data_IF_468976212661
#
_entry.id   IF_468976212661
#
_cell.length_a   1.000
_cell.length_b   1.000
_cell.length_c   1.000
_cell.angle_alpha   90.00
_cell.angle_beta   90.00
_cell.angle_gamma   90.00
#
_symmetry.space_group_name_H-M   'P 1'
#
loop_
_entity.id
_entity.type
_entity.pdbx_description
1 polymer ?
#
# COMPACT_ATOMS: atom_id res chain seq x y z
N UNK A 1 -36.98 -27.09 -11.43
CA UNK A 1 -37.15 -26.30 -11.66
C UNK A 1 -35.83 -25.30 -11.97
N UNK A 2 -35.19 -25.46 -13.26
CA UNK A 2 -33.83 -24.91 -13.71
C UNK A 2 -33.91 -23.67 -14.06
N UNK A 3 -33.67 -22.51 -13.27
CA UNK A 3 -33.05 -21.33 -13.70
C UNK A 3 -32.79 -21.27 -14.68
N UNK A 4 -33.29 -19.58 -15.59
CA UNK A 4 -32.48 -19.50 -16.33
C UNK A 4 -31.30 -18.84 -16.49
N UNK A 5 -30.59 -19.72 -17.56
CA UNK A 5 -28.81 -19.24 -17.87
C UNK A 5 -28.60 -17.72 -17.48
N UNK A 6 -29.48 -16.94 -17.87
CA UNK A 6 -29.11 -15.39 -17.69
C UNK A 6 -29.18 -15.34 -16.53
N UNK A 7 -29.98 -15.53 -15.34
CA UNK A 7 -29.49 -15.07 -14.10
C UNK A 7 -28.70 -15.88 -13.51
N UNK A 8 -28.21 -17.06 -13.58
CA UNK A 8 -27.05 -17.90 -13.58
C UNK A 8 -25.76 -17.13 -14.04
N UNK A 9 -25.89 -16.50 -14.95
CA UNK A 9 -24.82 -15.15 -15.49
C UNK A 9 -24.04 -14.31 -14.38
N UNK A 10 -25.63 -13.38 -14.43
CA UNK A 10 -25.56 -12.55 -13.56
C UNK A 10 -25.12 -12.98 -11.79
N UNK A 11 -25.60 -13.58 -11.47
CA UNK A 11 -25.58 -14.21 -10.60
C UNK A 11 -23.65 -14.47 -9.71
N UNK A 12 -23.10 -15.34 -11.01
CA UNK A 12 -21.88 -15.44 -11.46
C UNK A 12 -20.76 -14.43 -11.18
N UNK A 13 -21.11 -13.91 -12.06
CA UNK A 13 -20.78 -11.90 -12.12
C UNK A 13 -20.64 -11.33 -10.69
N UNK A 14 -21.80 -11.22 -10.06
CA UNK A 14 -21.84 -10.33 -9.06
C UNK A 14 -21.08 -11.34 -7.86
N UNK A 15 -21.08 -13.19 -8.20
CA UNK A 15 -20.13 -13.58 -7.32
C UNK A 15 -18.78 -13.21 -7.59
N UNK A 16 -18.57 -12.62 -8.25
CA UNK A 16 -16.76 -12.59 -8.48
C UNK A 16 -16.39 -11.11 -8.31
N UNK A 17 -17.67 -10.60 -8.62
CA UNK A 17 -17.39 -8.67 -8.15
C UNK A 17 -17.23 -9.20 -6.44
N UNK A 18 -18.14 -9.91 -6.06
CA UNK A 18 -18.05 -9.32 -4.60
C UNK A 18 -16.97 -10.73 -3.97
N UNK A 19 -16.00 -11.62 -4.94
CA UNK A 19 -14.47 -12.06 -4.33
C UNK A 19 -13.61 -11.18 -4.57
N UNK A 20 -13.56 -10.21 -5.60
CA UNK A 20 -12.69 -9.57 -5.70
C UNK A 20 -13.00 -8.34 -5.09
N UNK A 21 -14.25 -7.71 -4.69
CA UNK A 21 -14.03 -7.37 -3.75
C UNK A 21 -13.85 -7.22 -2.01
N UNK A 22 -13.65 -8.59 -1.56
CA UNK A 22 -13.30 -9.01 -0.88
C UNK A 22 -11.81 -9.45 -0.50
N UNK A 23 -11.08 -9.64 -2.05
CA UNK A 23 -9.58 -9.31 -1.90
C UNK A 23 -9.11 -8.32 -1.65
N UNK A 24 -9.91 -7.28 -1.88
CA UNK A 24 -9.67 -5.90 -2.32
C UNK A 24 -9.80 -5.58 -0.74
N UNK A 25 -10.93 -5.89 0.20
CA UNK A 25 -11.19 -5.22 1.65
C UNK A 25 -10.29 -6.30 2.31
N UNK A 26 -9.43 -7.00 2.39
CA UNK A 26 -8.34 -7.41 2.95
C UNK A 26 -7.38 -6.72 3.39
N UNK A 27 -7.44 -5.91 4.37
CA UNK A 27 -6.22 -5.35 5.04
C UNK A 27 -5.39 -6.23 5.30
N UNK A 28 -3.74 -5.93 5.05
CA UNK A 28 -2.66 -7.03 4.88
C UNK A 28 -1.87 -6.47 5.87
N UNK A 29 -2.27 -7.78 6.77
CA UNK A 29 -1.61 -6.85 7.81
C UNK A 29 0.17 -7.06 7.86
N UNK A 30 0.50 -5.81 8.45
CA UNK A 30 2.18 -5.33 8.13
C UNK A 30 2.82 -7.23 9.07
N UNK A 31 2.30 -7.62 9.93
CA UNK A 31 2.84 -8.47 10.68
C UNK A 31 3.20 -9.52 9.93
N UNK A 32 2.42 -9.46 9.21
CA UNK A 32 3.10 -10.73 7.80
C UNK A 32 4.25 -10.35 7.35
N UNK A 33 4.62 -9.21 7.40
CA UNK A 33 6.65 -8.50 6.73
C UNK A 33 6.98 -8.00 7.58
N UNK A 34 7.25 -9.61 9.34
CA UNK A 34 8.23 -8.75 10.27
C UNK A 34 9.43 -8.89 9.41
N UNK A 35 9.92 -9.68 8.46
CA UNK A 35 11.10 -9.36 7.67
C UNK A 35 11.23 -8.09 6.96
N UNK A 36 10.49 -7.27 6.12
CA UNK A 36 10.39 -5.78 5.88
C UNK A 36 11.14 -4.97 7.15
N UNK A 37 10.06 -5.29 8.11
CA UNK A 37 10.56 -4.11 9.58
C UNK A 37 11.40 -4.42 9.86
N UNK A 38 12.44 -5.76 10.01
CA UNK A 38 13.83 -5.55 10.58
C UNK A 38 14.54 -5.05 9.50
N UNK A 39 14.43 -5.06 8.21
CA UNK A 39 15.56 -4.82 6.94
C UNK A 39 15.31 -3.33 6.92
N UNK A 40 13.74 -2.73 7.09
CA UNK A 40 13.78 -1.21 6.98
C UNK A 40 14.48 -0.50 8.27
N UNK A 41 14.07 -1.19 9.66
CA UNK A 41 15.01 -0.46 10.47
C UNK A 41 16.68 -0.45 10.48
N UNK A 42 17.20 -1.41 9.66
CA UNK A 42 18.27 -1.65 9.58
C UNK A 42 18.84 -0.99 8.62
N UNK A 43 18.40 -0.57 8.02
CA UNK A 43 18.62 0.28 6.66
C UNK A 43 18.61 1.87 7.25
N UNK A 44 17.30 1.91 8.14
CA UNK A 44 17.28 3.40 8.77
C UNK A 44 18.85 3.76 9.64
N UNK A 45 19.18 2.49 10.33
CA UNK A 45 19.84 2.94 11.22
C UNK A 45 21.26 2.86 10.30
N UNK A 46 21.73 2.21 9.82
CA UNK A 46 22.76 2.55 8.56
C UNK A 46 23.09 3.79 8.49
N UNK A 47 21.73 4.52 7.79
CA UNK A 47 21.45 5.86 7.28
C UNK A 47 21.82 6.72 7.99
N UNK A 48 21.68 6.73 9.44
CA UNK A 48 21.58 7.88 10.54
C UNK A 48 22.95 8.69 10.86
N UNK A 49 24.15 7.73 10.28
CA UNK A 49 25.44 8.40 10.28
C UNK A 49 25.81 9.49 9.40
N UNK A 50 24.87 9.26 7.97
CA UNK A 50 25.01 10.08 6.54
C UNK A 50 24.18 11.27 6.75
N UNK A 51 25.24 12.29 6.82
CA UNK A 51 24.34 14.07 6.62
C UNK A 51 23.72 14.24 5.43
N UNK A 52 23.95 13.66 4.24
CA UNK A 52 23.34 13.48 2.91
C UNK A 52 22.90 12.38 2.27
N UNK A 53 22.24 11.86 3.39
CA UNK A 53 21.28 10.72 2.93
C UNK A 53 20.14 11.12 3.69
N UNK A 54 18.61 11.41 3.38
CA UNK A 54 17.41 10.98 3.66
C UNK A 54 16.74 9.88 3.72
N UNK A 55 16.09 9.41 5.02
CA UNK A 55 15.60 7.78 4.66
C UNK A 55 13.89 8.41 4.97
N UNK A 56 13.16 8.11 3.59
CA UNK A 56 11.74 7.71 4.06
C UNK A 56 11.53 6.17 3.96
N UNK A 57 10.32 5.95 4.94
CA UNK A 57 9.51 4.53 4.84
C UNK A 57 8.56 4.59 4.54
N UNK A 58 7.95 4.34 2.89
CA UNK A 58 6.71 4.19 2.43
C UNK A 58 5.89 3.87 3.48
N UNK A 59 5.82 3.17 3.98
CA UNK A 59 4.78 2.16 5.09
C UNK A 59 3.82 3.66 5.96
N UNK A 60 4.89 4.48 6.12
CA UNK A 60 4.41 5.63 6.94
C UNK A 60 3.10 6.14 6.60
N UNK A 61 2.70 6.34 5.64
CA UNK A 61 1.80 6.51 4.62
C UNK A 61 0.72 5.30 4.46
N UNK A 62 1.09 4.58 3.85
CA UNK A 62 0.56 3.30 3.51
C UNK A 62 -0.26 2.43 4.53
N UNK A 63 0.30 2.22 5.32
CA UNK A 63 -0.02 1.38 6.37
C UNK A 63 0.02 2.11 8.07
N UNK A 64 -1.13 1.67 8.69
CA UNK A 64 -1.24 2.50 10.11
C UNK A 64 -0.04 1.25 10.96
N UNK A 65 -0.16 1.27 12.45
CA UNK A 65 0.69 0.17 13.50
C UNK A 65 0.53 -1.30 13.22
N UNK A 66 -0.44 -1.72 12.29
CA UNK A 66 -0.53 -2.94 12.10
C UNK A 66 -1.57 -3.64 10.76
N UNK A 67 -1.88 -2.31 10.10
CA UNK A 67 -2.40 -2.72 8.63
C UNK A 67 -1.97 -2.19 7.81
N UNK A 68 -2.08 -2.12 6.49
CA UNK A 68 -1.93 -1.12 4.84
C UNK A 68 -3.33 -1.73 4.47
N UNK A 69 -3.19 -0.35 3.88
CA UNK A 69 -4.65 0.09 3.31
C UNK A 69 -4.61 -0.05 2.16
N UNK A 70 -5.50 -0.82 1.58
CA UNK A 70 -5.68 -1.09 0.18
C UNK A 70 -6.61 -0.69 -0.64
N UNK A 71 -7.25 0.72 -0.39
CA UNK A 71 -8.09 1.45 -0.21
C UNK A 71 -8.38 2.81 0.25
N UNK A 72 -8.09 4.20 -0.49
CA UNK A 72 -8.65 5.14 -0.37
C UNK A 72 -9.76 6.22 -0.60
N UNK A 73 -10.72 5.94 0.13
CA UNK A 73 -11.77 6.95 -0.57
C UNK A 73 -12.76 6.28 -1.62
N UNK A 74 -12.27 4.64 -1.82
CA UNK A 74 -13.36 4.31 -2.75
C UNK A 74 -12.15 3.85 -3.93
N UNK A 75 -11.09 4.48 -3.82
CA UNK A 75 -10.24 3.81 -4.77
C UNK A 75 -9.05 3.11 -4.82
N UNK A 76 -8.57 2.12 -5.36
CA UNK A 76 -7.71 1.12 -5.21
C UNK A 76 -6.24 1.67 -5.41
N UNK A 77 -5.72 1.54 -4.03
CA UNK A 77 -4.05 2.16 -3.98
C UNK A 77 -2.97 1.29 -4.47
N UNK A 78 -3.31 -0.10 -4.49
CA UNK A 78 -2.65 -1.01 -5.41
C UNK A 78 -3.27 -2.05 -6.49
N UNK A 79 -2.62 -2.36 -8.06
CA UNK A 79 -2.54 -3.35 -8.74
C UNK A 79 -2.82 -4.46 -8.07
N UNK A 80 -1.88 -5.10 -7.09
CA UNK A 80 -2.06 -6.42 -6.58
C UNK A 80 -1.52 -5.99 -5.28
N UNK A 81 -1.13 -7.45 -4.84
CA UNK A 81 -0.87 -7.19 -3.04
C UNK A 81 0.93 -6.84 -2.90
N UNK A 82 1.20 -5.78 -4.33
CA UNK A 82 2.49 -5.55 -4.14
C UNK A 82 2.80 -4.06 -4.83
N UNK A 83 2.07 -4.02 -5.55
CA UNK A 83 2.39 -2.67 -6.81
C UNK A 83 1.06 -1.47 -6.43
N UNK A 84 1.77 -0.50 -6.35
CA UNK A 84 0.98 0.83 -6.11
C UNK A 84 0.05 0.88 -7.45
N UNK A 85 -1.17 1.80 -7.30
CA UNK A 85 -1.31 2.38 -8.46
C UNK A 85 -0.56 3.83 -8.80
N UNK A 86 -1.09 4.59 -9.63
CA UNK A 86 -1.00 5.68 -10.15
C UNK A 86 -0.94 6.69 -8.70
N UNK A 87 -2.43 6.38 -8.45
CA UNK A 87 -2.89 7.02 -7.20
C UNK A 87 -2.43 6.57 -5.71
N UNK A 88 -2.11 5.80 -5.55
CA UNK A 88 -1.17 5.13 -4.44
C UNK A 88 0.33 5.62 -4.25
N UNK A 89 0.75 5.34 -5.43
CA UNK A 89 2.59 6.20 -5.55
C UNK A 89 2.36 8.08 -5.09
N UNK A 90 1.05 8.84 -5.72
CA UNK A 90 0.76 9.89 -4.95
C UNK A 90 1.17 10.49 -3.93
N UNK A 91 0.53 9.09 -3.11
CA UNK A 91 0.57 9.72 -1.65
C UNK A 91 2.01 10.08 -0.89
N UNK A 92 2.85 9.31 -1.77
CA UNK A 92 4.31 9.51 -0.97
C UNK A 92 5.04 10.74 -1.76
N UNK A 93 4.28 11.52 -1.99
CA UNK A 93 4.75 12.79 -3.05
C UNK A 93 5.24 13.51 -1.67
N UNK A 94 4.36 13.96 -0.96
CA UNK A 94 4.30 14.64 1.09
C UNK A 94 5.57 14.27 1.38
N UNK A 95 5.63 13.03 1.80
CA UNK A 95 6.70 12.28 2.65
C UNK A 95 8.47 12.43 2.16
N UNK A 96 8.06 12.24 0.73
CA UNK A 96 9.89 12.28 0.34
C UNK A 96 9.94 13.68 -0.15
N UNK A 97 9.12 14.73 -0.31
CA UNK A 97 9.30 15.79 -0.23
C UNK A 97 9.55 16.56 0.96
N UNK A 98 9.37 16.14 2.12
CA UNK A 98 9.44 16.29 3.55
C UNK A 98 11.38 15.36 3.82
N UNK A 99 11.41 14.49 3.12
CA UNK A 99 12.70 13.78 3.59
C UNK A 99 13.59 14.32 2.88
N UNK A 100 13.78 14.70 1.89
CA UNK A 100 14.09 15.65 0.99
C UNK A 100 14.99 17.29 1.92
N UNK A 101 14.00 18.00 1.42
CA UNK A 101 13.91 19.23 2.63
C UNK A 101 15.44 19.59 3.30
N UNK A 102 15.64 18.86 4.38
CA UNK A 102 17.01 19.18 5.02
C UNK A 102 18.20 19.10 3.76
N UNK A 103 17.77 18.22 2.98
CA UNK A 103 19.48 18.06 2.40
C UNK A 103 19.16 19.14 1.41
N UNK A 104 18.20 19.57 0.99
CA UNK A 104 18.55 20.85 -0.29
C UNK A 104 18.45 21.92 0.75
N UNK A 105 18.53 22.29 1.56
CA UNK A 105 18.47 23.43 2.90
C UNK A 105 20.00 23.50 3.54
N UNK A 106 20.87 22.84 3.10
CA UNK A 106 22.10 22.60 3.27
C UNK A 106 22.66 22.95 1.86
N UNK A 107 21.94 22.90 1.15
CA UNK A 107 23.09 23.54 -0.81
C UNK A 107 23.33 24.32 -0.88
#
# INVERSE_FOLDING_TARGET
MREPILLQKFISAMRESILLQKLFDEEVSLDNSDTRNMIVQAEAELFKSYKNIAVFDPASVLCDDKNCRQTLNGDALYYDGRHLTVKGSLLMVDGITKALQPLLAES
#
